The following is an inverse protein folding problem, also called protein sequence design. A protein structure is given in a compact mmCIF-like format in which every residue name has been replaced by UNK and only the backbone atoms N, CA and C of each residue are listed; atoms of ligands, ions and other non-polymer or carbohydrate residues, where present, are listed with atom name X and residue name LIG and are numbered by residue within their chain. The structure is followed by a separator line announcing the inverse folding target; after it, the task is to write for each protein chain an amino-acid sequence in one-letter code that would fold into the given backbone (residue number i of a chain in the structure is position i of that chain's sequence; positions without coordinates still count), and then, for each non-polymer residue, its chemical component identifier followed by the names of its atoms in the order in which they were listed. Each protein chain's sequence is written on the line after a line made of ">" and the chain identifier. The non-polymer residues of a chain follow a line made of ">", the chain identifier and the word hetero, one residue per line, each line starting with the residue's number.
data_IF_965434010327
#
_entry.id   IF_965434010327
#
_cell.length_a   1.000
_cell.length_b   1.000
_cell.length_c   1.000
_cell.angle_alpha   90.00
_cell.angle_beta   90.00
_cell.angle_gamma   90.00
#
_symmetry.space_group_name_H-M   'P 1'
#
loop_
_entity.id
_entity.type
_entity.pdbx_description
1 polymer ?
#
# COMPACT_ATOMS: atom_id res chain seq x y z
N UNK A 1 -6.16 -9.73 11.41
CA UNK A 1 -7.15 -8.44 11.06
C UNK A 1 -6.55 -7.54 9.97
N UNK A 2 -5.06 -7.52 10.18
CA UNK A 2 -4.34 -6.69 9.38
C UNK A 2 -4.22 -7.53 8.03
N UNK A 3 -3.65 -8.55 7.90
CA UNK A 3 -3.22 -9.83 6.68
C UNK A 3 -5.16 -8.95 5.69
N UNK A 4 -6.32 -9.08 6.18
CA UNK A 4 -7.57 -8.73 5.50
C UNK A 4 -7.79 -7.41 4.72
N UNK A 5 -7.13 -6.81 5.55
CA UNK A 5 -7.02 -5.03 4.97
C UNK A 5 -5.84 -5.16 3.83
N UNK A 6 -4.88 -5.59 4.38
CA UNK A 6 -3.74 -5.99 3.12
C UNK A 6 -4.30 -6.44 1.74
N UNK A 7 -4.85 -7.34 2.46
CA UNK A 7 -5.68 -8.05 0.71
C UNK A 7 -6.78 -6.81 0.47
N UNK A 8 -7.35 -6.12 1.16
CA UNK A 8 -8.34 -5.48 0.84
C UNK A 8 -8.11 -4.11 -0.26
N UNK A 9 -7.00 -3.27 0.44
CA UNK A 9 -6.29 -2.59 -0.23
C UNK A 9 -5.17 -2.93 -1.13
N UNK A 10 -4.40 -4.09 -1.89
CA UNK A 10 -4.03 -4.84 -2.78
C UNK A 10 -5.16 -5.16 -3.96
N UNK A 11 -6.31 -5.28 -3.86
CA UNK A 11 -7.31 -5.51 -4.19
C UNK A 11 -7.93 -4.27 -4.99
N UNK A 12 -7.81 -3.07 -3.92
CA UNK A 12 -8.01 -1.72 -4.56
C UNK A 12 -7.11 -0.98 -5.43
N UNK A 13 -5.58 -1.23 -4.93
CA UNK A 13 -4.77 -0.79 -6.57
C UNK A 13 -5.03 -1.80 -7.59
N UNK A 14 -4.86 -3.18 -7.77
CA UNK A 14 -5.23 -3.43 -8.83
C UNK A 14 -6.72 -2.75 -9.85
N UNK A 15 -7.89 -2.28 -8.99
CA UNK A 15 -8.75 -1.62 -9.31
C UNK A 15 -8.64 -0.13 -9.83
N UNK A 16 -7.27 0.63 -9.18
CA UNK A 16 -6.65 1.77 -9.78
C UNK A 16 -5.62 1.27 -10.78
N UNK A 17 -5.52 0.34 -11.48
CA UNK A 17 -4.70 -0.33 -12.53
C UNK A 17 -3.05 -0.39 -12.20
N UNK A 18 -2.87 -0.87 -10.96
CA UNK A 18 -1.64 -0.65 -10.61
C UNK A 18 -1.36 -2.84 -11.31
N UNK A 19 -0.07 -3.02 -11.61
CA UNK A 19 0.19 -4.24 -11.78
C UNK A 19 0.17 -5.21 -10.83
N UNK A 20 -0.21 -6.50 -10.52
CA UNK A 20 0.71 -7.17 -9.49
C UNK A 20 2.43 -7.28 -8.71
N UNK A 21 2.98 -7.30 -9.85
CA UNK A 21 4.59 -6.80 -9.98
C UNK A 21 4.63 -5.35 -9.15
N UNK A 22 3.81 -4.47 -9.61
CA UNK A 22 4.03 -3.23 -8.66
C UNK A 22 3.97 -3.21 -7.40
N UNK A 23 2.74 -3.81 -6.99
CA UNK A 23 1.92 -4.09 -5.56
C UNK A 23 3.04 -4.49 -4.69
N UNK A 24 3.67 -5.78 -5.82
CA UNK A 24 4.80 -6.64 -5.22
C UNK A 24 6.17 -6.05 -4.45
N UNK A 25 6.65 -4.95 -5.11
CA UNK A 25 7.02 -3.79 -5.00
C UNK A 25 7.15 -2.95 -3.84
N UNK A 26 5.93 -2.34 -3.68
CA UNK A 26 5.44 -1.18 -2.94
C UNK A 26 5.76 -2.18 -1.36
N UNK A 27 5.57 -3.11 -1.56
CA UNK A 27 5.68 -4.28 0.08
C UNK A 27 6.63 -4.44 0.56
N UNK A 28 7.67 -5.15 -0.69
CA UNK A 28 9.24 -4.93 -0.70
C UNK A 28 9.99 -4.32 0.04
N UNK A 29 9.65 -2.74 -0.90
CA UNK A 29 9.96 -1.36 -0.51
C UNK A 29 9.95 -1.27 1.13
N UNK A 30 8.44 -1.28 1.41
CA UNK A 30 7.55 -0.82 2.91
C UNK A 30 8.20 -1.95 4.05
N UNK A 31 8.56 -3.65 3.76
CA UNK A 31 9.37 -4.18 4.52
C UNK A 31 10.49 -4.09 4.78
N UNK A 32 11.70 -3.28 3.59
CA UNK A 32 12.98 -3.20 3.16
C UNK A 32 13.10 -1.53 4.08
N UNK A 33 12.12 -0.89 4.59
CA UNK A 33 12.54 0.84 5.17
C UNK A 33 12.96 0.16 6.65
N UNK A 34 14.19 0.44 6.43
CA UNK A 34 14.87 0.46 8.26
C UNK A 34 14.93 1.34 8.81
N UNK A 35 13.65 2.29 8.68
CA UNK A 35 13.36 3.25 9.43
C UNK A 35 12.82 3.14 10.47
N UNK A 36 13.87 3.03 11.75
CA UNK A 36 13.13 2.54 13.16
C UNK A 36 12.42 3.61 13.29
N UNK A 37 11.65 3.14 13.33
CA UNK A 37 9.95 3.28 13.81
C UNK A 37 10.09 3.73 15.53
N UNK A 38 10.36 5.00 16.09
CA UNK A 38 10.88 5.40 17.42
C UNK A 38 9.48 5.01 17.97
N UNK A 39 8.50 4.49 17.18
CA UNK A 39 7.01 4.69 17.93
C UNK A 39 6.36 3.24 18.01
N UNK A 40 7.37 2.39 17.92
CA UNK A 40 7.09 0.91 17.86
C UNK A 40 5.83 0.16 17.09
N UNK A 41 5.53 0.76 15.90
CA UNK A 41 4.81 0.56 14.83
C UNK A 41 5.15 -0.92 13.91
N UNK A 42 4.61 -2.00 14.12
CA UNK A 42 4.71 -3.06 13.52
C UNK A 42 5.23 -3.15 11.85
N UNK A 43 5.80 -3.95 11.44
CA UNK A 43 6.27 -3.59 9.75
C UNK A 43 5.37 -4.27 9.16
N UNK A 44 3.60 -5.16 9.73
CA UNK A 44 2.34 -5.11 9.09
C UNK A 44 1.91 -3.51 9.34
N UNK A 45 1.85 -2.57 9.96
CA UNK A 45 0.99 -1.28 9.51
C UNK A 45 1.96 -0.71 8.66
N UNK A 46 3.01 -0.31 8.66
CA UNK A 46 3.78 0.19 7.72
C UNK A 46 3.56 -0.54 6.59
N UNK A 47 2.91 -1.62 6.14
CA UNK A 47 2.76 -1.80 4.54
C UNK A 47 1.23 -1.53 4.59
N UNK A 48 0.49 -1.39 5.64
CA UNK A 48 -1.13 -0.72 5.55
C UNK A 48 -0.63 0.90 5.26
N UNK A 49 -0.19 1.51 6.22
CA UNK A 49 -0.09 2.86 5.75
C UNK A 49 0.35 3.65 4.07
N UNK A 50 1.68 2.68 3.48
CA UNK A 50 2.32 2.71 2.15
C UNK A 50 1.41 2.21 1.38
N UNK A 51 0.92 1.59 1.28
CA UNK A 51 -0.74 0.60 0.61
C UNK A 51 -1.57 1.66 0.42
N UNK A 52 -2.40 2.15 1.74
CA UNK A 52 -3.37 3.22 1.86
C UNK A 52 -2.95 4.35 0.80
N UNK A 53 -1.46 5.04 1.35
CA UNK A 53 -1.38 6.28 0.33
C UNK A 53 -1.28 5.95 -0.89
N UNK A 54 -0.88 4.63 -1.66
CA UNK A 54 -1.13 4.79 -3.14
C UNK A 54 -2.06 3.96 -3.54
N UNK A 55 -3.43 3.50 -2.35
CA UNK A 55 -4.41 3.95 -2.64
C UNK A 55 -5.42 5.32 -2.92
N UNK A 56 -5.01 5.87 -2.35
CA UNK A 56 -5.58 7.56 -2.01
C UNK A 56 -4.82 7.97 -3.33
N UNK A 57 -3.70 7.88 -3.97
CA UNK A 57 -3.06 8.30 -5.20
C UNK A 57 -3.65 8.06 -5.88
N UNK A 58 -3.63 7.03 -6.88
CA UNK A 58 -4.76 6.06 -7.40
C UNK A 58 -5.91 5.93 -7.87
N UNK A 59 -6.24 6.61 -6.18
CA UNK A 59 -8.00 6.68 -6.87
C UNK A 59 -8.15 8.86 -7.08
N UNK A 60 -7.20 9.59 -6.99
CA UNK A 60 -7.34 10.86 -7.48
C UNK A 60 -6.33 10.88 -8.60
N UNK A 61 -5.70 10.40 -9.29
CA UNK A 61 -5.49 9.95 -10.67
C UNK A 61 -6.67 9.12 -11.50
N UNK A 62 -7.31 8.08 -11.27
CA UNK A 62 -8.53 7.89 -12.02
C UNK A 62 -9.86 8.93 -11.84
N UNK A 63 -10.11 9.70 -11.01
CA UNK A 63 -10.66 10.80 -10.71
C UNK A 63 -10.46 12.23 -11.59
N UNK A 64 -9.19 12.55 -12.02
CA UNK A 64 -8.92 13.41 -12.41
C UNK A 64 -8.90 12.98 -13.93
N UNK A 65 -9.32 11.57 -14.58
CA UNK A 65 -9.51 11.26 -16.09
C UNK A 65 -10.91 11.40 -16.72
N UNK A 66 -11.75 11.64 -15.81
CA UNK A 66 -13.20 11.92 -15.74
C UNK A 66 -13.41 13.21 -16.48
#
# INVERSE_FOLDING_TARGET
>A
MKHQKIEQLTQKLLDCGYYPYQIKQIISDAMESDTPTDTGISKEQLVIDVLESYVEFGAKCKREKI
#
